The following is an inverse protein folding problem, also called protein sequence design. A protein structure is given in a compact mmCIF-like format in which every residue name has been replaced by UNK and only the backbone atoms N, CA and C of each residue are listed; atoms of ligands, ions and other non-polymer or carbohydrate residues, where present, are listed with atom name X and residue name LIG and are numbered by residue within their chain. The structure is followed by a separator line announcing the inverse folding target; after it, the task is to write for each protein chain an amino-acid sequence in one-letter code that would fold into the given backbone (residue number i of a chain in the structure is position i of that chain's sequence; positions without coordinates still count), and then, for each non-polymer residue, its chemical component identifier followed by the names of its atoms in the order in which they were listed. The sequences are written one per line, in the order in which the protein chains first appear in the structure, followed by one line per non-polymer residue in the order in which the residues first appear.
data_IF_513131575449
#
_entry.id   IF_513131575449
#
_cell.length_a   1.000
_cell.length_b   1.000
_cell.length_c   1.000
_cell.angle_alpha   90.00
_cell.angle_beta   90.00
_cell.angle_gamma   90.00
#
_symmetry.space_group_name_H-M   'P 1'
#
loop_
_entity.id
_entity.type
_entity.pdbx_description
1 polymer ?
#
# COMPACT_ATOMS: atom_id res chain seq x y z
N UNK A 1 7.18 -3.15 -20.32
CA UNK A 1 6.92 -1.53 -21.17
C UNK A 1 5.67 -1.24 -20.77
N UNK A 2 4.88 -0.33 -19.84
CA UNK A 2 3.68 -0.29 -19.92
C UNK A 2 3.01 0.16 -20.74
N UNK A 3 2.01 -0.32 -21.30
CA UNK A 3 1.13 0.20 -22.24
C UNK A 3 0.80 1.44 -22.77
N UNK A 4 0.52 2.50 -21.58
CA UNK A 4 0.09 3.47 -21.64
C UNK A 4 1.14 4.90 -21.25
N UNK A 5 2.81 4.46 -21.54
CA UNK A 5 3.69 5.28 -21.35
C UNK A 5 3.29 7.02 -22.03
N UNK A 6 2.55 6.45 -23.47
CA UNK A 6 2.57 7.56 -24.35
C UNK A 6 1.52 8.39 -23.72
N UNK A 7 0.26 7.71 -23.61
CA UNK A 7 -1.06 8.24 -22.51
C UNK A 7 -0.41 9.21 -21.52
N UNK A 8 0.26 8.59 -20.67
CA UNK A 8 1.08 9.64 -19.61
C UNK A 8 1.55 10.45 -19.78
N UNK A 9 2.46 10.65 -20.75
CA UNK A 9 4.03 12.08 -21.61
C UNK A 9 2.65 12.92 -22.23
N UNK A 10 1.70 12.24 -22.92
CA UNK A 10 1.26 13.45 -23.00
C UNK A 10 0.11 14.72 -22.64
N UNK A 11 0.07 13.84 -21.15
CA UNK A 11 -0.74 14.84 -19.92
C UNK A 11 0.03 15.41 -19.53
N UNK A 12 1.26 15.36 -19.18
CA UNK A 12 2.16 15.89 -18.45
C UNK A 12 2.65 17.31 -18.87
N UNK A 13 2.89 16.54 -20.73
CA UNK A 13 3.24 18.11 -21.36
C UNK A 13 2.27 19.27 -21.57
N UNK A 14 1.03 18.89 -21.04
CA UNK A 14 0.17 19.89 -21.49
C UNK A 14 -0.20 20.69 -20.20
N UNK A 15 0.71 20.54 -19.13
CA UNK A 15 0.81 21.44 -18.10
C UNK A 15 1.59 22.72 -17.80
N UNK A 16 0.65 23.99 -18.12
CA UNK A 16 1.20 24.80 -17.50
C UNK A 16 2.79 25.15 -16.23
N UNK A 17 3.45 26.41 -17.07
CA UNK A 17 4.77 26.20 -15.86
C UNK A 17 4.21 26.94 -14.19
N UNK A 18 3.04 27.84 -14.59
CA UNK A 18 2.63 28.17 -13.32
C UNK A 18 1.48 27.21 -12.47
N UNK A 19 1.31 25.86 -13.34
CA UNK A 19 0.87 24.37 -12.64
C UNK A 19 2.38 24.06 -11.98
N UNK A 20 3.27 23.89 -12.52
CA UNK A 20 4.42 23.48 -12.17
C UNK A 20 4.66 24.18 -11.19
N UNK A 21 5.03 25.42 -11.00
CA UNK A 21 5.29 26.18 -9.91
C UNK A 21 4.50 25.93 -8.60
N UNK A 22 3.13 25.62 -8.54
CA UNK A 22 2.16 25.48 -7.60
C UNK A 22 2.82 24.24 -6.97
N UNK A 23 2.86 23.20 -8.02
CA UNK A 23 3.25 22.13 -7.48
C UNK A 23 4.18 22.01 -6.89
N UNK A 24 5.34 22.92 -7.12
CA UNK A 24 6.85 23.04 -6.28
C UNK A 24 6.46 23.32 -5.27
N UNK A 25 5.94 24.69 -5.05
CA UNK A 25 5.17 25.28 -3.57
C UNK A 25 4.63 24.67 -3.12
N UNK A 26 3.50 23.63 -2.83
CA UNK A 26 2.73 22.68 -2.59
C UNK A 26 3.74 21.78 -1.99
N UNK A 27 4.95 21.62 -2.94
CA UNK A 27 6.03 20.58 -2.29
C UNK A 27 7.19 21.14 -1.00
N UNK A 28 7.08 22.18 -0.98
CA UNK A 28 7.68 23.01 -0.05
C UNK A 28 7.07 22.91 1.35
N UNK A 29 5.49 23.29 1.56
CA UNK A 29 4.99 22.95 2.25
C UNK A 29 4.20 21.85 3.00
N UNK A 30 4.89 20.21 2.31
CA UNK A 30 4.92 19.35 2.32
C UNK A 30 5.97 18.49 2.50
N UNK A 31 6.56 19.42 3.89
CA UNK A 31 8.04 18.64 4.16
C UNK A 31 7.09 17.17 4.75
N UNK A 32 7.77 15.74 4.53
CA UNK A 32 7.06 14.81 4.34
C UNK A 32 8.03 14.27 6.34
N UNK A 33 7.59 14.72 7.16
CA UNK A 33 8.10 14.66 8.28
C UNK A 33 7.17 13.83 8.48
N UNK A 34 7.50 13.00 9.92
CA UNK A 34 6.42 12.05 10.69
C UNK A 34 4.96 12.53 11.24
N UNK A 35 4.94 14.07 11.61
CA UNK A 35 4.06 14.65 11.88
C UNK A 35 3.23 15.43 11.24
N UNK A 36 3.60 15.95 9.99
CA UNK A 36 3.28 15.79 8.92
C UNK A 36 2.29 15.04 7.61
N UNK A 37 2.99 13.62 7.90
CA UNK A 37 2.24 12.69 6.90
C UNK A 37 1.31 12.06 7.30
N UNK A 38 1.20 12.04 8.64
CA UNK A 38 0.03 12.11 10.03
C UNK A 38 -1.20 12.98 8.96
N UNK A 39 -0.46 14.14 9.29
CA UNK A 39 -1.99 15.38 9.25
C UNK A 39 -2.48 15.34 7.50
N UNK A 40 -1.15 14.88 6.27
CA UNK A 40 -1.91 15.22 5.05
C UNK A 40 -2.54 13.84 4.93
N UNK A 41 -2.45 12.79 5.28
CA UNK A 41 -3.31 11.12 5.61
C UNK A 41 -4.46 11.47 5.72
N UNK A 42 -4.70 11.93 7.39
CA UNK A 42 -5.97 12.66 7.52
C UNK A 42 -6.71 13.16 7.02
N UNK A 43 -6.07 13.55 5.95
CA UNK A 43 -7.18 15.14 5.20
C UNK A 43 -7.37 14.24 4.01
N UNK A 44 -6.98 13.44 3.85
CA UNK A 44 -7.11 12.58 2.01
C UNK A 44 -8.06 11.14 2.04
N UNK A 45 -8.29 10.83 3.52
CA UNK A 45 -9.18 10.08 3.82
C UNK A 45 -10.56 9.72 4.41
N UNK A 46 -10.70 11.25 4.62
CA UNK A 46 -11.56 11.77 5.31
C UNK A 46 -13.10 12.22 4.75
N UNK A 47 -12.98 11.91 3.42
CA UNK A 47 -14.34 11.71 2.66
C UNK A 47 -14.67 10.13 2.53
N UNK A 48 -14.36 9.70 3.41
CA UNK A 48 -15.43 8.16 3.91
C UNK A 48 -14.56 7.08 3.31
N UNK A 49 -15.02 5.77 3.94
CA UNK A 49 -14.80 4.52 3.10
C UNK A 49 -16.19 4.55 2.16
N UNK A 50 -17.24 5.19 2.44
CA UNK A 50 -18.78 5.03 2.00
C UNK A 50 -17.94 5.20 0.18
N UNK A 51 -17.40 6.70 0.15
CA UNK A 51 -16.98 6.92 -1.34
C UNK A 51 -16.53 6.11 -2.20
N UNK A 52 -15.11 5.61 -1.84
CA UNK A 52 -14.23 4.41 -2.10
C UNK A 52 -15.26 3.59 -2.81
N UNK A 53 -15.61 2.38 -1.78
CA UNK A 53 -17.30 1.50 -1.95
C UNK A 53 -17.59 1.76 -3.13
N UNK A 54 -18.14 2.99 -3.71
CA UNK A 54 -18.55 3.34 -4.82
C UNK A 54 -18.16 2.50 -6.21
N UNK A 55 -16.75 2.38 -5.97
CA UNK A 55 -16.01 2.19 -7.35
C UNK A 55 -14.82 1.59 -6.89
N UNK A 56 -14.16 0.84 -5.81
CA UNK A 56 -13.52 0.13 -5.99
C UNK A 56 -13.65 -1.82 -5.72
N UNK A 57 -13.21 -2.46 -5.57
CA UNK A 57 -13.55 -4.07 -5.69
C UNK A 57 -13.92 -4.07 -3.90
N UNK A 58 -14.52 -5.53 -4.08
CA UNK A 58 -14.81 -5.89 -2.90
C UNK A 58 -14.29 -6.31 -1.07
N UNK A 59 -12.71 -6.02 -1.80
CA UNK A 59 -11.78 -6.51 -1.19
C UNK A 59 -10.97 -4.34 -1.05
N UNK A 60 -11.69 -3.38 -1.44
CA UNK A 60 -11.11 -2.42 -1.15
C UNK A 60 -9.68 -1.86 -1.61
N UNK A 61 -9.41 -2.79 -2.83
CA UNK A 61 -7.79 -2.64 -2.99
C UNK A 61 -7.75 -1.47 -4.29
N UNK A 62 -7.35 -0.23 -3.78
CA UNK A 62 -6.92 0.76 -4.25
C UNK A 62 -5.48 1.06 -4.71
N UNK A 63 -4.96 0.03 -5.49
CA UNK A 63 -3.38 0.03 -6.46
C UNK A 63 -3.83 -0.37 -7.92
N UNK A 64 -2.90 -0.72 -8.88
CA UNK A 64 -3.11 -1.31 -10.31
C UNK A 64 -3.21 -2.63 -9.85
N UNK A 65 -4.51 -3.17 -10.30
CA UNK A 65 -4.36 -4.49 -10.97
C UNK A 65 -4.12 -5.21 -12.30
N UNK A 66 -3.91 -6.39 -12.24
CA UNK A 66 -3.44 -7.06 -13.31
C UNK A 66 -4.05 -7.81 -14.12
N UNK A 67 -4.58 -7.27 -15.23
CA UNK A 67 -5.29 -8.17 -15.99
C UNK A 67 -4.55 -8.87 -17.13
N UNK A 68 -5.04 -10.56 -16.93
CA UNK A 68 -4.65 -11.59 -17.86
C UNK A 68 -5.03 -11.98 -19.06
N UNK A 69 -6.13 -11.39 -18.73
CA UNK A 69 -7.29 -11.32 -19.92
C UNK A 69 -8.18 -10.08 -20.58
N UNK A 70 -8.19 -9.99 -21.28
CA UNK A 70 -9.23 -8.77 -21.39
C UNK A 70 -10.57 -8.68 -21.22
N UNK A 71 -11.02 -10.08 -20.85
CA UNK A 71 -12.25 -10.27 -20.16
C UNK A 71 -12.34 -10.51 -18.59
N UNK A 72 -11.13 -9.65 -17.67
CA UNK A 72 -11.19 -10.00 -16.72
C UNK A 72 -11.76 -8.90 -16.07
N UNK A 73 -12.76 -9.17 -15.35
CA UNK A 73 -13.38 -7.79 -13.89
C UNK A 73 -12.11 -7.34 -13.09
N UNK A 74 -12.30 -6.17 -12.92
CA UNK A 74 -11.36 -5.53 -11.80
C UNK A 74 -11.10 -6.42 -10.43
N UNK A 75 -12.07 -6.68 -9.77
CA UNK A 75 -12.05 -7.96 -8.75
C UNK A 75 -11.07 -8.75 -9.51
N UNK A 76 -11.20 -9.64 -10.32
CA UNK A 76 -10.04 -10.44 -10.69
C UNK A 76 -9.03 -10.37 -10.59
N UNK A 77 -8.68 -8.71 -11.77
CA UNK A 77 -7.28 -8.37 -12.07
C UNK A 77 -6.58 -8.06 -10.47
N UNK A 78 -7.27 -7.81 -10.05
CA UNK A 78 -7.13 -7.29 -8.20
C UNK A 78 -6.24 -8.70 -7.56
N UNK A 79 -6.84 -10.02 -7.50
CA UNK A 79 -6.90 -11.39 -7.48
C UNK A 79 -5.87 -11.81 -7.95
N UNK A 80 -5.44 -11.36 -9.55
CA UNK A 80 -4.22 -12.22 -10.38
C UNK A 80 -2.99 -10.77 -9.24
N UNK A 81 -3.42 -9.42 -9.18
CA UNK A 81 -2.33 -9.02 -8.71
C UNK A 81 -1.63 -9.09 -6.88
N UNK A 82 -2.91 -10.10 -6.55
CA UNK A 82 -2.29 -10.39 -4.98
C UNK A 82 -1.51 -11.51 -4.79
N UNK A 83 -2.33 -12.66 -6.22
CA UNK A 83 -1.58 -13.95 -6.00
C UNK A 83 -0.12 -13.77 -6.88
N UNK A 84 -0.08 -12.98 -7.48
CA UNK A 84 1.17 -12.26 -7.90
C UNK A 84 2.66 -11.97 -7.02
N UNK A 85 2.01 -11.18 -6.85
CA UNK A 85 2.82 -10.84 -5.31
C UNK A 85 3.36 -12.04 -4.18
N UNK A 86 2.05 -12.51 -3.87
CA UNK A 86 2.70 -13.97 -3.25
C UNK A 86 3.86 -14.52 -3.80
N UNK A 87 3.48 -15.12 -5.47
CA UNK A 87 4.24 -15.99 -5.62
C UNK A 87 5.52 -15.46 -5.62
N UNK A 88 5.83 -14.15 -6.65
CA UNK A 88 6.84 -13.75 -6.40
C UNK A 88 8.09 -13.79 -4.98
N UNK A 89 6.93 -13.61 -3.96
CA UNK A 89 7.48 -13.71 -2.74
C UNK A 89 8.18 -14.96 -2.19
N UNK A 90 7.47 -16.05 -3.09
CA UNK A 90 7.73 -17.15 -2.62
C UNK A 90 7.41 -17.78 -0.86
N UNK A 91 5.67 -17.07 -1.03
CA UNK A 91 5.04 -17.18 0.55
C UNK A 91 5.17 -18.61 1.13
N UNK A 92 5.18 -18.79 2.36
CA UNK A 92 5.22 -19.59 3.29
C UNK A 92 4.05 -19.54 4.25
N UNK A 93 3.84 -20.42 4.64
CA UNK A 93 3.33 -20.98 6.29
C UNK A 93 3.57 -20.44 7.45
N UNK A 94 5.10 -20.63 7.22
CA UNK A 94 5.72 -20.45 8.36
C UNK A 94 6.45 -18.75 8.13
N UNK A 95 6.31 -17.79 7.36
CA UNK A 95 6.94 -16.90 6.86
C UNK A 95 6.16 -15.99 8.13
N UNK A 96 7.10 -14.95 8.49
CA UNK A 96 6.72 -13.82 8.71
C UNK A 96 6.88 -12.20 7.47
N UNK A 97 5.52 -11.90 7.67
CA UNK A 97 5.40 -10.87 6.21
C UNK A 97 5.06 -9.74 6.93
N UNK A 98 6.21 -8.91 6.81
CA UNK A 98 5.42 -7.11 6.94
C UNK A 98 5.18 -6.71 5.72
N UNK A 99 3.84 -5.89 5.87
CA UNK A 99 3.40 -5.03 4.81
C UNK A 99 3.45 -3.66 5.33
N UNK A 100 3.87 -2.76 4.36
CA UNK A 100 4.26 -1.30 4.38
C UNK A 100 3.43 -0.49 3.44
N UNK A 101 1.54 -0.20 4.47
CA UNK A 101 0.74 0.47 3.93
C UNK A 101 -0.44 -0.66 3.63
N UNK A 102 -1.46 -0.21 4.81
CA UNK A 102 -2.45 -1.88 4.82
C UNK A 102 -3.12 -1.48 4.01
N UNK A 103 -3.74 -0.42 3.24
CA UNK A 103 -4.90 -0.16 2.76
C UNK A 103 -5.78 0.25 3.54
N UNK A 104 -6.85 -0.56 2.74
CA UNK A 104 -8.46 -1.57 4.19
C UNK A 104 -7.75 -2.77 4.27
N UNK A 105 -6.76 -3.41 4.12
CA UNK A 105 -6.23 -4.86 4.95
C UNK A 105 -6.64 -5.89 3.66
N UNK A 106 -6.84 -5.68 2.19
CA UNK A 106 -7.03 -6.32 1.22
C UNK A 106 -6.53 -7.64 1.16
N UNK A 107 -4.79 -6.99 0.77
CA UNK A 107 -3.40 -8.06 0.49
C UNK A 107 -3.02 -8.43 2.11
N UNK A 108 -3.43 -8.07 3.12
CA UNK A 108 -2.88 -8.49 4.29
C UNK A 108 -3.95 -9.68 4.92
N UNK A 109 -5.09 -9.36 4.60
CA UNK A 109 -6.51 -10.62 4.85
C UNK A 109 -6.02 -11.85 3.54
N UNK A 110 -5.61 -11.60 2.41
CA UNK A 110 -5.20 -12.59 1.19
C UNK A 110 -4.14 -13.16 1.70
N UNK A 111 -2.92 -13.17 2.19
CA UNK A 111 -1.59 -13.72 2.47
C UNK A 111 -1.93 -14.39 3.74
N UNK A 112 -2.80 -13.96 4.58
CA UNK A 112 -2.79 -14.88 6.19
C UNK A 112 -4.01 -15.93 5.34
N UNK A 113 -4.74 -15.52 4.36
CA UNK A 113 -6.10 -16.95 4.39
C UNK A 113 -5.48 -17.74 3.29
N UNK A 114 -4.44 -17.51 2.46
CA UNK A 114 -4.22 -18.09 1.26
C UNK A 114 -2.99 -19.07 1.78
N UNK A 115 -2.20 -18.24 2.32
CA UNK A 115 -0.89 -18.64 2.19
C UNK A 115 -0.25 -19.19 4.10
N UNK A 116 -1.30 -18.98 4.90
CA UNK A 116 -1.02 -19.01 6.32
C UNK A 116 -0.13 -19.18 7.16
N UNK A 117 0.70 -17.21 6.24
CA UNK A 117 1.40 -16.82 7.32
C UNK A 117 1.03 -15.19 8.16
N UNK A 118 2.08 -15.43 9.00
CA UNK A 118 1.66 -14.10 9.88
C UNK A 118 1.96 -12.69 9.14
N UNK A 119 1.02 -11.84 9.28
CA UNK A 119 1.71 -10.84 8.85
C UNK A 119 1.31 -9.37 9.42
N UNK A 120 2.56 -8.82 9.42
CA UNK A 120 2.39 -7.39 10.44
C UNK A 120 2.18 -6.39 9.45
N UNK A 121 1.32 -5.67 9.57
CA UNK A 121 0.32 -4.63 8.50
C UNK A 121 0.68 -3.22 9.74
N UNK A 122 0.77 -2.08 8.78
CA UNK A 122 0.72 -0.98 8.97
C UNK A 122 -0.10 0.36 7.71
N UNK A 123 -0.75 1.29 9.00
CA UNK A 123 -0.93 2.12 8.31
C UNK A 123 -0.93 3.42 8.86
N UNK A 124 -1.13 5.25 8.72
CA UNK A 124 -1.38 5.76 9.70
C UNK A 124 -2.39 6.82 9.27
N UNK A 125 -3.36 5.81 8.84
CA UNK A 125 -5.03 6.22 8.35
C UNK A 125 -5.66 6.14 9.55
N UNK A 126 -6.77 6.63 10.25
CA UNK A 126 -7.96 6.38 11.48
C UNK A 126 -8.62 5.46 10.76
N UNK A 127 -8.94 5.71 9.32
CA UNK A 127 -10.24 5.08 8.60
C UNK A 127 -9.66 3.70 8.06
N UNK A 128 -8.71 3.85 7.37
CA UNK A 128 -8.03 2.57 6.93
C UNK A 128 -7.81 1.48 8.22
N UNK A 129 -7.49 1.98 9.79
CA UNK A 129 -7.01 1.67 9.99
C UNK A 129 -8.53 0.52 11.05
N UNK A 130 -9.56 1.34 11.11
CA UNK A 130 -10.37 1.06 11.68
C UNK A 130 -11.18 -0.26 10.89
N UNK A 131 -11.34 0.53 9.47
CA UNK A 131 -11.80 -0.73 8.33
C UNK A 131 -10.93 -2.06 8.48
N UNK A 132 -9.96 -2.23 8.47
CA UNK A 132 -8.79 -3.59 8.27
C UNK A 132 -9.12 -4.53 9.44
N UNK A 133 -9.34 -3.86 10.82
CA UNK A 133 -9.26 -4.19 11.91
C UNK A 133 -10.74 -4.95 12.23
N UNK A 134 -12.09 -4.21 11.52
CA UNK A 134 -13.37 -4.96 11.03
C UNK A 134 -13.50 -6.05 10.17
N UNK A 135 -12.57 -6.40 9.29
CA UNK A 135 -12.26 -6.81 8.33
C UNK A 135 -11.69 -8.57 8.76
N UNK A 136 -10.43 -8.08 9.24
CA UNK A 136 -10.05 -8.77 10.26
C UNK A 136 -10.19 -9.73 10.95
N UNK A 137 -11.17 -8.83 11.86
CA UNK A 137 -11.91 -9.72 12.88
C UNK A 137 -13.13 -10.84 12.60
N UNK A 138 -13.64 -10.47 11.14
CA UNK A 138 -15.04 -10.07 10.16
C UNK A 138 -14.38 -11.96 10.10
N UNK A 139 -13.10 -11.52 8.93
CA UNK A 139 -12.66 -13.31 9.08
C UNK A 139 -12.03 -14.32 9.75
N UNK A 140 -11.97 -13.91 11.24
CA UNK A 140 -11.32 -14.43 12.18
C UNK A 140 -9.89 -14.84 12.02
N UNK A 141 -8.66 -13.67 11.51
CA UNK A 141 -8.09 -13.74 11.71
C UNK A 141 -7.09 -12.98 12.69
N UNK A 142 -7.29 -12.38 13.64
CA UNK A 142 -6.72 -11.79 14.49
C UNK A 142 -5.29 -12.35 15.18
N UNK A 143 -5.06 -13.95 15.21
CA UNK A 143 -4.02 -14.36 14.98
C UNK A 143 -2.87 -14.79 14.53
N UNK A 144 -3.57 -14.45 12.93
CA UNK A 144 -2.32 -14.24 11.97
C UNK A 144 -2.03 -12.83 11.74
N UNK A 145 -2.74 -11.74 11.72
CA UNK A 145 -2.49 -10.32 11.25
C UNK A 145 -2.24 -9.28 12.40
N UNK A 146 -0.99 -8.81 12.52
CA UNK A 146 -0.72 -7.51 13.83
C UNK A 146 -0.85 -6.89 12.68
N UNK A 147 -2.03 -5.73 13.10
CA UNK A 147 -2.23 -4.61 12.20
C UNK A 147 -1.68 -3.45 12.98
N UNK A 148 -1.43 -2.68 12.91
CA UNK A 148 -0.21 -1.10 13.58
C UNK A 148 -0.85 0.32 12.77
N UNK A 149 -1.15 0.92 14.22
CA UNK A 149 -1.35 2.54 13.44
C UNK A 149 -0.31 3.08 13.68
N UNK A 150 0.91 2.58 12.71
CA UNK A 150 2.14 3.31 13.16
C UNK A 150 2.84 3.96 11.88
N UNK A 151 3.64 4.47 11.17
CA UNK A 151 4.75 5.37 10.62
C UNK A 151 5.29 4.24 10.31
N UNK A 152 5.49 3.81 9.31
CA UNK A 152 6.13 2.51 8.99
C UNK A 152 8.11 2.86 8.86
N UNK A 153 8.20 4.32 9.57
CA UNK A 153 9.97 4.58 9.74
C UNK A 153 10.26 4.52 10.84
N UNK A 154 8.71 4.49 11.95
CA UNK A 154 8.85 3.67 13.57
C UNK A 154 8.79 2.09 14.01
N UNK A 155 8.57 1.40 12.81
CA UNK A 155 8.60 -0.02 12.72
C UNK A 155 9.69 -0.78 12.72
N UNK A 156 9.72 -1.67 13.96
CA UNK A 156 11.10 -2.89 14.37
C UNK A 156 10.71 -3.81 13.88
N UNK A 157 11.76 -4.76 14.54
CA UNK A 157 11.78 -6.15 14.08
C UNK A 157 12.52 -6.52 12.51
N UNK A 158 12.12 -8.24 12.60
CA UNK A 158 13.00 -8.46 11.06
C UNK A 158 12.11 -9.87 10.76
N UNK A 159 11.66 -9.43 9.26
CA UNK A 159 10.74 -10.25 8.62
C UNK A 159 11.48 -11.19 7.71
N UNK A 160 10.48 -12.47 7.54
CA UNK A 160 11.28 -13.01 6.01
C UNK A 160 10.62 -12.44 5.01
N UNK A 161 9.56 -11.52 4.61
CA UNK A 161 9.22 -10.91 3.58
C UNK A 161 8.71 -9.19 3.94
N UNK A 162 9.05 -9.15 2.78
CA UNK A 162 8.43 -7.43 3.06
C UNK A 162 7.47 -7.40 1.68
N UNK A 163 6.68 -6.70 1.64
CA UNK A 163 5.45 -6.33 0.78
C UNK A 163 5.34 -4.58 1.01
N UNK A 164 5.24 -3.82 0.06
CA UNK A 164 4.71 -2.19 -0.35
C UNK A 164 4.20 -2.27 -1.31
N UNK A 165 3.22 -1.81 -1.28
CA UNK A 165 2.38 -1.44 -2.60
C UNK A 165 2.06 -0.23 -3.39
N UNK A 166 3.03 0.58 -4.37
CA UNK A 166 2.43 1.95 -4.59
C UNK A 166 2.79 3.16 -3.18
N UNK A 167 3.24 2.74 -2.60
CA UNK A 167 3.89 3.43 -1.36
C UNK A 167 4.70 4.70 -1.74
N UNK A 168 5.86 4.56 -3.04
CA UNK A 168 6.76 5.51 -3.06
C UNK A 168 6.28 6.96 -3.69
N UNK A 169 5.46 6.59 -4.58
CA UNK A 169 4.93 8.11 -4.64
C UNK A 169 4.31 8.83 -3.25
N UNK A 170 3.57 8.05 -2.39
CA UNK A 170 3.61 8.87 -0.79
C UNK A 170 5.02 9.12 -0.36
N UNK A 171 6.22 8.42 -0.30
CA UNK A 171 7.68 8.41 0.08
C UNK A 171 7.81 9.97 -0.32
N UNK A 172 8.17 10.12 -1.86
CA UNK A 172 8.58 11.04 -2.47
C UNK A 172 9.87 11.04 -3.15
N UNK A 173 10.48 11.23 -4.13
CA UNK A 173 11.52 11.19 -4.40
C UNK A 173 13.04 11.48 -3.37
N UNK A 174 13.08 12.46 -3.19
CA UNK A 174 14.08 12.71 -1.71
C UNK A 174 13.93 11.87 -0.47
N UNK A 175 13.09 11.18 -0.01
CA UNK A 175 13.24 10.21 0.71
C UNK A 175 13.00 8.75 0.36
N UNK A 176 13.59 7.90 -1.14
CA UNK A 176 13.49 7.06 -1.24
C UNK A 176 14.28 6.28 -1.13
N UNK A 177 15.36 6.92 -0.24
CA UNK A 177 17.49 6.24 -0.40
C UNK A 177 16.47 5.89 1.11
N UNK A 178 16.13 6.45 2.33
CA UNK A 178 15.72 6.11 3.29
C UNK A 178 14.67 5.32 3.57
N UNK A 179 13.42 5.46 2.46
CA UNK A 179 12.71 3.95 2.37
C UNK A 179 13.19 2.78 2.50
N UNK A 180 14.04 2.64 1.35
CA UNK A 180 14.59 1.56 1.08
C UNK A 180 15.73 0.67 1.97
N UNK A 181 16.58 1.92 2.61
CA UNK A 181 17.32 1.25 4.10
C UNK A 181 16.24 0.55 4.78
N UNK A 182 14.98 1.52 5.30
CA UNK A 182 14.23 1.70 6.19
C UNK A 182 13.38 -0.44 5.75
N UNK A 183 13.41 -0.12 4.51
CA UNK A 183 12.90 -1.82 4.27
C UNK A 183 14.08 -2.76 4.39
N UNK A 184 14.74 -2.37 3.97
CA UNK A 184 16.06 -3.34 4.09
C UNK A 184 16.22 -3.76 5.70
N UNK A 185 16.47 -2.88 6.67
CA UNK A 185 16.32 -3.10 8.14
C UNK A 185 15.31 -3.62 8.61
N UNK A 186 14.11 -3.92 7.96
CA UNK A 186 12.91 -4.78 8.04
C UNK A 186 13.35 -6.10 7.70
N UNK A 187 14.25 -6.64 6.74
CA UNK A 187 14.31 -7.98 6.34
C UNK A 187 15.26 -8.58 7.11
N UNK A 188 15.31 -10.04 7.23
CA UNK A 188 16.27 -10.82 7.91
C UNK A 188 17.35 -11.30 6.96
N UNK A 189 18.18 -11.31 6.95
CA UNK A 189 19.40 -12.16 6.35
C UNK A 189 18.68 -12.96 5.10
N UNK A 190 18.65 -12.63 3.41
CA UNK A 190 17.78 -13.44 2.81
C UNK A 190 16.78 -13.78 2.64
N UNK A 191 16.24 -12.66 3.39
CA UNK A 191 14.98 -12.08 3.10
C UNK A 191 14.34 -11.71 2.17
#
# INVERSE_FOLDING_TARGET
MALNLAALDSIEDKSSMLTKIMYKLGHWVNRNTVTKSKENIEAHYDLGNSLYETFLDDRMLYSSGIYQADTDTLEQAQLNKMERLCQQLKLKPSDQVIEIGTGWGGMAIYMAKHYGCHVTTTTISEEQYAYAQQQVEKEGLGDKITLLKQDYRLLEGQYDKLVSIEMIEAVGKQFLVSYLKKCQSLLKPKG
#
